data_IF_595787056959
#
_entry.id   IF_595787056959
#
_cell.length_a   1.000
_cell.length_b   1.000
_cell.length_c   1.000
_cell.angle_alpha   90.00
_cell.angle_beta   90.00
_cell.angle_gamma   90.00
#
_symmetry.space_group_name_H-M   'P 1'
#
loop_
_entity.id
_entity.type
_entity.pdbx_description
1 polymer ?
#
# COMPACT_ATOMS: atom_id res chain seq x y z
N UNK A 1 -14.52 -40.60 12.59
CA UNK A 1 -13.83 -41.92 13.33
C UNK A 1 -12.71 -41.32 13.78
N UNK A 2 -11.55 -41.10 14.56
CA UNK A 2 -10.35 -40.57 14.84
C UNK A 2 -9.32 -41.83 14.40
N UNK A 3 -8.89 -41.05 13.05
CA UNK A 3 -7.68 -41.68 12.66
C UNK A 3 -6.63 -41.52 13.96
N UNK A 4 -5.60 -43.00 14.34
CA UNK A 4 -4.97 -43.24 15.26
C UNK A 4 -3.90 -42.57 14.23
N UNK A 5 -2.77 -41.10 14.72
CA UNK A 5 -1.90 -41.03 14.59
C UNK A 5 -0.77 -41.77 14.82
N UNK A 6 -0.42 -43.02 13.49
CA UNK A 6 0.20 -43.66 14.19
C UNK A 6 2.12 -42.74 13.88
N UNK A 7 3.01 -43.56 15.03
CA UNK A 7 4.26 -43.20 14.95
C UNK A 7 5.01 -44.42 13.64
N UNK A 8 5.55 -43.50 12.84
CA UNK A 8 5.95 -44.55 11.63
C UNK A 8 7.38 -44.02 12.16
N UNK A 9 8.12 -45.57 12.24
CA UNK A 9 9.98 -45.96 12.31
C UNK A 9 10.52 -45.37 11.12
N UNK A 10 11.68 -44.73 10.88
CA UNK A 10 11.93 -43.82 9.41
C UNK A 10 13.58 -43.97 9.86
N UNK A 11 14.06 -44.35 9.18
CA UNK A 11 15.57 -44.92 9.34
C UNK A 11 16.12 -43.77 8.24
N UNK A 12 17.41 -42.67 8.39
CA UNK A 12 18.11 -41.88 8.04
C UNK A 12 19.06 -41.05 8.56
N UNK A 13 19.77 -40.71 7.37
CA UNK A 13 21.59 -40.33 7.73
C UNK A 13 21.48 -39.00 8.58
N UNK A 14 22.23 -39.30 9.51
CA UNK A 14 22.50 -37.63 10.18
C UNK A 14 23.71 -37.32 10.43
N UNK A 15 24.88 -35.88 10.33
CA UNK A 15 26.19 -35.77 10.29
C UNK A 15 25.90 -35.74 12.00
N UNK A 16 27.57 -36.73 12.53
CA UNK A 16 27.76 -36.74 13.81
C UNK A 16 27.50 -35.55 14.60
N UNK A 17 28.07 -34.36 14.08
CA UNK A 17 28.37 -33.34 14.68
C UNK A 17 27.10 -32.76 14.76
N UNK A 18 26.76 -32.61 13.95
CA UNK A 18 24.64 -32.24 14.08
C UNK A 18 24.04 -33.15 15.56
N UNK A 19 23.85 -34.29 15.72
CA UNK A 19 23.69 -35.23 16.54
C UNK A 19 24.32 -35.10 17.50
N UNK A 20 25.77 -34.38 17.95
CA UNK A 20 26.26 -34.19 19.23
C UNK A 20 25.38 -32.79 19.44
N UNK A 21 25.40 -31.75 18.77
CA UNK A 21 24.71 -30.66 18.94
C UNK A 21 23.77 -30.96 19.87
N UNK A 22 22.35 -31.83 18.78
CA UNK A 22 21.20 -31.79 18.55
C UNK A 22 20.78 -32.91 20.49
N UNK A 23 22.32 -33.16 21.49
CA UNK A 23 22.37 -34.34 22.79
C UNK A 23 22.29 -33.14 22.98
N UNK A 24 23.38 -32.14 22.94
CA UNK A 24 23.42 -30.96 24.46
C UNK A 24 22.20 -29.85 24.54
N UNK A 25 21.65 -30.08 23.20
CA UNK A 25 20.30 -29.06 23.56
C UNK A 25 19.29 -29.60 24.28
N UNK A 26 19.24 -31.08 24.16
CA UNK A 26 17.86 -31.54 24.69
C UNK A 26 17.62 -30.91 25.85
N UNK A 27 18.45 -30.79 27.00
CA UNK A 27 17.63 -29.75 28.15
C UNK A 27 16.83 -28.33 27.72
N UNK A 28 17.62 -27.49 26.53
CA UNK A 28 17.25 -26.43 26.54
C UNK A 28 16.04 -26.77 25.81
N UNK A 29 15.81 -27.21 25.23
CA UNK A 29 14.60 -27.64 24.24
C UNK A 29 13.81 -28.23 25.26
N UNK A 30 13.66 -28.37 26.46
CA UNK A 30 12.34 -29.32 27.41
C UNK A 30 12.00 -30.16 26.68
N UNK A 31 13.04 -31.44 26.01
CA UNK A 31 12.42 -32.83 25.08
C UNK A 31 13.17 -33.73 25.83
N UNK A 32 12.79 -34.86 26.01
CA UNK A 32 13.00 -36.15 26.70
C UNK A 32 13.50 -37.27 25.91
N UNK A 33 13.69 -36.66 24.58
CA UNK A 33 13.75 -37.72 23.57
C UNK A 33 14.75 -36.99 22.31
N UNK A 34 15.86 -37.64 22.01
CA UNK A 34 16.30 -36.96 19.73
C UNK A 34 15.42 -37.45 19.11
N UNK A 35 14.10 -37.99 19.67
CA UNK A 35 12.56 -37.96 18.26
C UNK A 35 11.81 -37.21 18.95
N UNK A 36 11.74 -36.95 19.79
CA UNK A 36 11.13 -35.30 20.21
C UNK A 36 11.64 -34.37 19.56
N UNK A 37 13.01 -34.21 19.95
CA UNK A 37 13.61 -33.13 19.54
C UNK A 37 13.31 -32.67 18.19
N UNK A 38 13.73 -34.25 17.23
CA UNK A 38 13.95 -34.12 15.74
C UNK A 38 12.32 -33.91 14.94
N UNK A 39 11.65 -34.10 16.01
CA UNK A 39 10.01 -33.63 15.36
C UNK A 39 9.66 -32.45 16.04
N UNK A 40 10.04 -31.54 16.76
CA UNK A 40 10.19 -30.11 17.08
C UNK A 40 10.69 -29.48 15.84
N UNK A 41 12.12 -29.86 15.74
CA UNK A 41 12.93 -29.34 14.62
C UNK A 41 12.37 -29.53 12.94
N UNK A 42 11.71 -30.62 12.98
CA UNK A 42 11.26 -30.53 11.79
C UNK A 42 10.03 -29.97 11.38
N UNK A 43 9.10 -29.69 12.39
CA UNK A 43 7.50 -29.12 12.53
C UNK A 43 7.89 -27.64 11.94
N UNK A 44 9.37 -27.49 12.56
CA UNK A 44 9.61 -25.85 12.95
C UNK A 44 10.17 -25.24 10.97
N UNK A 45 10.68 -26.60 10.94
CA UNK A 45 11.00 -26.09 9.27
C UNK A 45 10.13 -25.98 8.34
N UNK A 46 8.99 -27.27 8.41
CA UNK A 46 8.24 -27.08 7.76
C UNK A 46 7.28 -25.70 7.96
N UNK A 47 7.05 -25.39 8.91
CA UNK A 47 6.44 -24.52 9.32
C UNK A 47 7.25 -23.08 8.32
N UNK A 48 8.31 -22.97 8.45
CA UNK A 48 8.97 -22.06 8.01
C UNK A 48 9.13 -22.10 6.50
N UNK A 49 9.38 -22.66 6.02
CA UNK A 49 8.90 -23.17 4.49
C UNK A 49 6.85 -23.13 3.72
N UNK A 50 6.35 -22.86 5.22
CA UNK A 50 5.04 -22.46 4.41
C UNK A 50 4.74 -21.11 5.04
N UNK A 51 5.45 -20.70 5.66
CA UNK A 51 5.04 -19.38 6.34
C UNK A 51 5.70 -18.32 5.37
N UNK A 52 7.01 -18.64 4.70
CA UNK A 52 7.15 -17.94 3.84
C UNK A 52 6.57 -18.17 2.87
N UNK A 53 5.79 -18.94 2.70
CA UNK A 53 4.77 -18.91 1.08
C UNK A 53 3.60 -18.29 1.50
N UNK A 54 3.09 -18.53 2.62
CA UNK A 54 1.78 -17.54 2.79
C UNK A 54 2.46 -16.24 3.02
N UNK A 55 3.47 -15.52 4.06
CA UNK A 55 3.62 -14.28 3.56
C UNK A 55 4.18 -13.64 2.38
N UNK A 56 4.47 -14.52 1.06
CA UNK A 56 4.51 -13.83 -0.39
C UNK A 56 3.04 -14.22 -0.58
N UNK A 57 2.67 -15.01 -0.96
CA UNK A 57 0.93 -14.90 -1.15
C UNK A 57 0.10 -13.35 -0.44
N UNK A 58 0.52 -13.74 0.70
CA UNK A 58 -0.42 -12.51 1.04
C UNK A 58 0.41 -11.08 0.80
N UNK A 59 1.66 -11.11 0.81
CA UNK A 59 2.14 -9.89 0.13
C UNK A 59 1.61 -9.36 -1.01
N UNK A 60 1.73 -9.94 -2.13
CA UNK A 60 1.35 -10.12 -3.48
C UNK A 60 -0.26 -9.68 -3.23
N UNK A 61 -1.41 -10.45 -2.61
CA UNK A 61 -2.58 -10.11 -2.23
C UNK A 61 -2.63 -8.57 -1.91
N UNK A 62 -2.26 -8.19 -1.07
CA UNK A 62 -1.95 -7.17 -0.26
C UNK A 62 -1.64 -5.62 -1.05
N UNK A 63 -0.54 -6.14 -2.34
CA UNK A 63 -0.03 -5.27 -3.45
C UNK A 63 -1.23 -4.99 -3.95
N UNK A 64 -1.98 -6.41 -4.34
CA UNK A 64 -2.91 -5.65 -5.41
C UNK A 64 -4.26 -5.76 -4.87
N UNK A 65 -4.69 -6.02 -3.43
CA UNK A 65 -5.88 -5.09 -3.31
C UNK A 65 -5.59 -3.56 -2.75
N UNK A 66 -3.97 -3.24 -2.74
CA UNK A 66 -3.65 -1.58 -2.68
C UNK A 66 -3.59 -1.30 -4.12
N UNK A 67 -3.16 -1.41 -5.17
CA UNK A 67 -3.55 -1.27 -6.50
C UNK A 67 -4.87 -1.29 -7.06
N UNK A 68 -5.59 -2.05 -6.65
CA UNK A 68 -7.03 -1.69 -6.86
C UNK A 68 -7.60 -0.83 -6.43
N UNK A 69 -7.41 -0.77 -4.77
CA UNK A 69 -8.27 0.61 -4.15
C UNK A 69 -7.46 1.94 -4.59
N UNK A 70 -5.94 2.05 -4.72
CA UNK A 70 -5.70 3.27 -5.28
C UNK A 70 -6.24 3.49 -6.88
N UNK A 71 -6.62 2.69 -7.54
CA UNK A 71 -7.21 2.30 -8.96
C UNK A 71 -8.49 3.53 -9.08
N UNK A 72 -9.52 3.22 -7.71
CA UNK A 72 -10.61 2.88 -8.20
C UNK A 72 -10.71 4.34 -7.31
N UNK A 73 -9.68 4.89 -6.29
CA UNK A 73 -9.97 6.00 -5.82
C UNK A 73 -9.45 7.21 -7.37
N UNK A 74 -8.53 6.78 -7.81
CA UNK A 74 -8.12 7.88 -9.08
C UNK A 74 -8.93 7.79 -9.83
N UNK A 75 -10.22 6.89 -10.26
CA UNK A 75 -10.98 6.87 -11.21
C UNK A 75 -12.06 7.57 -10.73
N UNK A 76 -12.49 7.78 -9.37
CA UNK A 76 -13.75 8.54 -8.44
C UNK A 76 -13.33 9.72 -8.74
N UNK A 77 -11.54 9.99 -8.17
CA UNK A 77 -11.38 11.58 -8.41
C UNK A 77 -11.14 12.13 -9.97
N UNK A 78 -10.92 11.73 -11.02
CA UNK A 78 -10.96 11.96 -12.11
C UNK A 78 -12.54 11.88 -12.48
N UNK A 79 -13.36 11.39 -12.41
CA UNK A 79 -14.97 11.49 -12.13
C UNK A 79 -15.09 12.94 -11.76
N UNK A 80 -15.01 13.18 -10.33
CA UNK A 80 -14.95 14.00 -9.52
C UNK A 80 -14.10 15.89 -10.26
N UNK A 81 -13.32 15.34 -10.73
CA UNK A 81 -12.51 16.36 -11.64
C UNK A 81 -13.40 17.20 -12.78
N UNK A 82 -13.70 16.01 -13.61
CA UNK A 82 -14.28 16.17 -14.77
C UNK A 82 -15.89 17.22 -14.31
N UNK A 83 -16.43 16.75 -13.27
CA UNK A 83 -17.86 16.81 -12.85
C UNK A 83 -17.21 18.81 -12.49
N UNK A 84 -16.45 19.01 -11.57
CA UNK A 84 -15.90 20.48 -11.54
C UNK A 84 -15.55 20.99 -12.86
N UNK A 85 -15.09 20.56 -13.22
CA UNK A 85 -14.48 21.80 -14.68
C UNK A 85 -15.66 22.20 -15.49
N UNK A 86 -16.96 20.68 -15.54
CA UNK A 86 -17.97 21.39 -16.36
C UNK A 86 -18.33 22.63 -15.41
N UNK A 87 -18.74 22.23 -14.05
CA UNK A 87 -19.21 23.77 -13.88
C UNK A 87 -18.42 24.71 -13.84
N UNK A 88 -17.04 24.70 -13.17
CA UNK A 88 -16.41 25.43 -13.81
C UNK A 88 -16.27 26.13 -14.95
N UNK A 89 -16.47 25.55 -16.24
CA UNK A 89 -16.68 25.81 -17.52
C UNK A 89 -18.18 26.82 -17.56
N UNK A 90 -18.95 26.57 -17.47
CA UNK A 90 -20.06 27.38 -17.16
C UNK A 90 -20.53 28.65 -16.54
N UNK A 91 -19.53 28.42 -15.17
CA UNK A 91 -19.14 29.63 -14.23
C UNK A 91 -18.28 30.54 -15.23
N UNK A 92 -17.49 30.31 -16.00
CA UNK A 92 -16.35 31.15 -16.37
C UNK A 92 -17.40 31.63 -17.84
N UNK A 93 -18.25 31.07 -18.76
CA UNK A 93 -18.78 31.48 -19.48
C UNK A 93 -19.82 32.45 -19.45
N UNK A 94 -20.49 32.16 -18.07
CA UNK A 94 -21.73 33.23 -17.73
C UNK A 94 -20.79 34.43 -17.17
N UNK A 95 -19.84 34.57 -16.35
CA UNK A 95 -18.91 35.41 -15.96
C UNK A 95 -18.45 36.15 -17.14
N UNK A 96 -17.73 36.04 -17.96
CA UNK A 96 -17.35 36.09 -19.93
C UNK A 96 -18.62 37.52 -20.25
N UNK A 97 -19.46 36.29 -20.19
CA UNK A 97 -20.72 37.02 -20.91
C UNK A 97 -21.30 38.26 -19.83
N UNK A 98 -21.26 38.51 -18.30
CA UNK A 98 -21.71 39.41 -18.06
C UNK A 98 -20.81 40.86 -17.79
N UNK A 99 -19.74 40.38 -17.91
CA UNK A 99 -18.78 41.59 -17.56
C UNK A 99 -18.19 41.75 -19.27
N UNK A 100 -18.41 41.51 -20.75
CA UNK A 100 -17.38 42.17 -21.22
C UNK A 100 -16.14 42.06 -21.30
N UNK A 101 -15.16 40.89 -20.80
CA UNK A 101 -14.12 40.81 -20.57
C UNK A 101 -13.55 40.53 -21.59
N UNK A 102 -12.54 41.40 -22.06
CA UNK A 102 -11.52 40.76 -23.31
C UNK A 102 -10.69 39.72 -23.23
N UNK A 103 -10.23 39.39 -24.27
CA UNK A 103 -9.84 37.27 -24.62
C UNK A 103 -8.69 38.11 -23.83
N UNK A 104 -7.48 39.22 -24.32
CA UNK A 104 -6.43 39.07 -23.59
C UNK A 104 -6.27 39.60 -22.08
N UNK A 105 -7.37 40.32 -21.24
CA UNK A 105 -7.30 40.24 -20.00
C UNK A 105 -7.37 38.97 -19.43
N UNK A 106 -8.38 38.14 -20.47
CA UNK A 106 -8.43 36.53 -19.66
C UNK A 106 -7.11 35.59 -19.92
N UNK A 107 -6.23 35.54 -21.03
CA UNK A 107 -5.10 35.02 -21.10
C UNK A 107 -3.77 35.92 -19.64
N UNK A 108 -4.00 37.17 -19.67
CA UNK A 108 -3.07 37.83 -19.00
C UNK A 108 -3.39 37.40 -17.30
N UNK A 109 -4.79 36.67 -16.44
CA UNK A 109 -5.34 36.36 -15.63
C UNK A 109 -5.14 35.41 -15.82
N UNK A 110 -5.04 34.33 -16.46
CA UNK A 110 -4.81 33.07 -16.54
C UNK A 110 -3.42 32.57 -16.13
N UNK A 111 -2.55 33.20 -16.67
CA UNK A 111 -0.68 32.89 -16.21
C UNK A 111 -0.67 33.66 -15.10
N UNK A 112 -1.15 34.27 -14.40
CA UNK A 112 -1.11 35.31 -13.03
C UNK A 112 -1.71 34.26 -12.17
N UNK A 113 -2.58 33.89 -12.25
CA UNK A 113 -3.30 32.41 -11.43
C UNK A 113 -2.27 30.90 -11.69
N UNK A 114 -1.95 30.53 -12.90
CA UNK A 114 -1.05 29.86 -12.16
C UNK A 114 0.20 29.93 -11.94
N UNK A 115 1.00 30.88 -12.25
CA UNK A 115 2.14 31.36 -10.99
C UNK A 115 1.45 31.71 -9.13
N UNK A 116 0.69 32.07 -9.58
CA UNK A 116 -0.03 32.11 -8.03
C UNK A 116 -0.25 30.74 -7.28
N UNK A 117 -0.37 30.18 -8.18
CA UNK A 117 -0.59 28.46 -7.64
C UNK A 117 0.18 27.72 -7.53
N UNK A 118 1.39 28.35 -8.89
CA UNK A 118 2.51 27.51 -8.28
C UNK A 118 3.44 27.87 -7.38
N UNK A 119 3.51 29.41 -6.66
CA UNK A 119 4.29 29.58 -6.05
C UNK A 119 3.81 29.44 -4.38
N UNK A 120 2.10 28.73 -4.27
CA UNK A 120 1.70 28.66 -2.96
C UNK A 120 1.39 27.53 -2.84
N UNK A 121 2.32 26.41 -3.92
CA UNK A 121 1.79 25.25 -3.99
C UNK A 121 -0.03 24.47 -4.04
N UNK A 122 -0.37 25.26 -5.03
CA UNK A 122 -1.86 25.21 -4.62
C UNK A 122 -3.03 25.60 -3.44
N UNK A 123 -2.44 25.77 -2.28
CA UNK A 123 -3.00 27.10 -1.43
C UNK A 123 -3.61 28.08 -1.76
N UNK A 124 -4.64 28.16 -2.61
CA UNK A 124 -5.64 29.84 -3.05
C UNK A 124 -5.79 30.34 -1.64
N UNK A 125 -5.89 31.72 -1.39
CA UNK A 125 -6.51 32.27 -0.51
C UNK A 125 -6.90 33.54 -1.06
N UNK A 126 -8.70 33.35 -0.84
CA UNK A 126 -9.73 34.09 -1.42
C UNK A 126 -9.71 35.85 -0.27
N UNK A 127 -8.85 36.42 0.02
CA UNK A 127 -7.85 37.49 0.52
C UNK A 127 -6.82 38.11 -0.35
N UNK A 128 -6.07 37.28 -0.63
CA UNK A 128 -5.02 37.33 -1.44
C UNK A 128 -5.80 38.20 -2.78
N UNK A 129 -6.39 37.51 -3.12
CA UNK A 129 -7.19 37.83 -4.30
C UNK A 129 -8.02 38.98 -4.60
N UNK A 130 -8.59 39.10 -3.34
CA UNK A 130 -8.99 40.35 -3.09
C UNK A 130 -8.36 41.60 -2.27
N UNK A 131 -7.55 41.69 -2.05
CA UNK A 131 -6.32 42.44 -1.70
C UNK A 131 -5.69 42.94 -3.35
N UNK A 132 -5.68 42.42 -4.30
CA UNK A 132 -5.14 42.49 -5.55
C UNK A 132 -5.96 43.30 -6.46
N UNK A 133 -7.00 43.47 -6.37
CA UNK A 133 -8.15 43.72 -7.16
C UNK A 133 -8.13 45.28 -6.62
N UNK A 134 -7.92 45.65 -5.43
CA UNK A 134 -8.53 46.85 -4.70
C UNK A 134 -7.47 47.69 -4.03
N UNK A 135 -6.17 47.04 -5.19
CA UNK A 135 -4.73 48.14 -5.22
C UNK A 135 -4.90 48.33 -6.63
#
# INVERSE_FOLDING_TARGET
>A
MSEENGKVRKAFYIEEELLVQADSLLRQADVRSRNEFLNQALKFYIGYLTSEKIENYMLSTISSVMHATVKDSENRMARAMYKLAVEVSKLSHVTAYGHEVEEETLRKLQAKCAEEVKRINGAVKFEDAYRYQNR
#
